data_IF_367412669180
#
_entry.id   IF_367412669180
#
_cell.length_a   1.000
_cell.length_b   1.000
_cell.length_c   1.000
_cell.angle_alpha   90.00
_cell.angle_beta   90.00
_cell.angle_gamma   90.00
#
_symmetry.space_group_name_H-M   'P 1'
#
loop_
_entity.id
_entity.type
_entity.pdbx_description
1 polymer ?
#
# COMPACT_ATOMS: atom_id res chain seq x y z
N UNK A 1 21.15 0.47 -9.67
CA UNK A 1 21.51 -0.48 -8.15
C UNK A 1 20.83 -1.33 -7.89
N UNK A 2 19.34 -1.37 -7.76
CA UNK A 2 18.43 -2.06 -7.71
C UNK A 2 18.20 -2.56 -9.00
N UNK A 3 18.45 -2.32 -10.17
CA UNK A 3 18.39 -3.04 -11.46
C UNK A 3 19.79 -3.97 -11.80
N UNK A 4 20.64 -3.80 -11.14
CA UNK A 4 21.52 -4.76 -11.07
C UNK A 4 21.87 -5.82 -9.79
N UNK A 5 21.37 -5.39 -8.65
CA UNK A 5 21.26 -6.70 -7.34
C UNK A 5 20.08 -7.49 -7.03
N UNK A 6 18.52 -6.79 -8.18
CA UNK A 6 17.44 -6.91 -7.97
C UNK A 6 16.80 -7.45 -6.60
N UNK A 7 17.53 -6.70 -5.21
CA UNK A 7 16.80 -6.62 -3.76
C UNK A 7 18.00 -5.60 -2.83
N UNK A 8 17.17 -5.65 -1.70
CA UNK A 8 18.26 -5.20 -0.94
C UNK A 8 18.88 -6.55 0.06
N UNK A 9 18.63 -7.80 0.00
CA UNK A 9 19.32 -8.57 0.36
C UNK A 9 20.53 -9.19 -0.40
N UNK A 10 20.51 -8.74 -1.65
CA UNK A 10 21.21 -9.10 -2.72
C UNK A 10 22.54 -8.22 -3.44
N UNK A 11 21.64 -6.83 -2.98
CA UNK A 11 22.70 -6.05 -2.39
C UNK A 11 23.86 -5.83 -1.27
N UNK A 12 22.86 -6.20 -0.06
CA UNK A 12 24.03 -7.20 1.07
C UNK A 12 25.12 -8.25 0.69
N UNK A 13 24.19 -9.44 0.10
CA UNK A 13 25.20 -10.47 0.10
C UNK A 13 26.73 -9.97 -1.25
N UNK A 14 26.55 -9.01 -2.22
CA UNK A 14 27.26 -8.70 -2.99
C UNK A 14 27.79 -7.13 -2.76
N UNK A 15 28.01 -6.62 -1.30
CA UNK A 15 28.36 -5.36 -0.91
C UNK A 15 29.82 -4.74 -1.42
N UNK A 16 30.52 -6.02 -1.83
CA UNK A 16 32.28 -5.80 -2.57
C UNK A 16 32.23 -5.55 -3.70
N UNK A 17 31.00 -5.74 -4.60
CA UNK A 17 30.87 -5.11 -6.03
C UNK A 17 29.97 -4.12 -6.02
N UNK A 18 29.57 -3.61 -4.76
CA UNK A 18 28.70 -2.62 -5.02
C UNK A 18 30.02 -1.25 -4.95
N UNK A 19 30.93 -1.14 -4.84
CA UNK A 19 31.94 -0.67 -4.89
C UNK A 19 33.17 -0.33 -6.01
N UNK A 20 32.07 -1.63 -7.27
CA UNK A 20 33.00 -1.66 -8.51
C UNK A 20 31.54 -0.77 -9.09
N UNK A 21 30.78 -0.32 -8.40
CA UNK A 21 29.41 0.01 -9.87
C UNK A 21 30.18 1.57 -10.66
N UNK A 22 29.90 1.65 -11.80
CA UNK A 22 30.20 3.43 -12.53
C UNK A 22 29.15 4.37 -11.56
N UNK A 23 28.97 4.55 -10.54
CA UNK A 23 28.46 5.35 -9.85
C UNK A 23 29.12 5.98 -9.09
N UNK A 24 29.15 7.93 -9.70
CA UNK A 24 29.71 8.57 -8.29
C UNK A 24 29.38 8.57 -6.68
N UNK A 25 30.73 8.07 -6.29
CA UNK A 25 30.78 7.78 -4.63
C UNK A 25 29.79 6.59 -4.25
N UNK A 26 30.15 5.28 -5.05
CA UNK A 26 29.72 3.97 -4.69
C UNK A 26 30.65 3.58 -3.59
N UNK A 27 32.35 3.96 -3.35
CA UNK A 27 32.98 3.73 -2.06
C UNK A 27 32.02 4.26 -0.85
N UNK A 28 31.80 5.38 -1.03
CA UNK A 28 30.78 5.91 0.21
C UNK A 28 29.69 5.55 0.45
N UNK A 29 29.25 5.28 -0.50
CA UNK A 29 27.52 4.42 -0.77
C UNK A 29 27.79 3.04 0.07
N UNK A 30 28.47 1.98 -0.28
CA UNK A 30 29.17 1.00 -0.11
C UNK A 30 29.45 0.87 1.51
N UNK A 31 30.14 1.90 2.17
CA UNK A 31 30.26 2.20 3.40
C UNK A 31 28.91 2.61 4.32
N UNK A 32 28.21 3.37 3.65
CA UNK A 32 26.92 3.65 4.76
C UNK A 32 25.95 2.71 4.52
N UNK A 33 25.94 2.06 3.35
CA UNK A 33 24.88 0.54 3.54
C UNK A 33 25.64 -0.47 4.44
N UNK A 34 26.75 -0.51 4.82
CA UNK A 34 27.41 -1.54 5.43
C UNK A 34 27.04 -0.95 7.12
N UNK A 35 27.63 0.46 7.34
CA UNK A 35 26.72 0.86 8.55
C UNK A 35 25.39 1.03 9.14
N UNK A 36 24.82 1.29 8.14
CA UNK A 36 23.40 1.36 8.70
C UNK A 36 22.37 -0.12 8.62
N UNK A 37 22.81 -1.26 7.90
CA UNK A 37 22.27 -2.41 7.51
C UNK A 37 20.75 -2.28 8.16
N UNK A 38 21.34 -2.75 9.77
CA UNK A 38 20.30 -2.80 10.81
C UNK A 38 18.93 -2.06 10.19
N UNK A 39 19.21 -0.81 9.93
CA UNK A 39 18.06 0.11 9.92
C UNK A 39 17.34 0.13 8.24
N UNK A 40 18.52 -0.21 7.37
CA UNK A 40 17.91 -0.73 6.07
C UNK A 40 16.81 -2.45 5.94
N UNK A 41 17.25 -3.35 6.67
CA UNK A 41 16.60 -4.28 7.03
C UNK A 41 15.16 -3.59 7.77
N UNK A 42 14.97 -3.11 8.78
CA UNK A 42 14.16 -2.62 9.49
C UNK A 42 13.37 -1.88 8.49
N UNK A 43 13.51 -0.88 7.91
CA UNK A 43 12.83 0.03 6.95
C UNK A 43 12.35 -1.28 5.69
N UNK A 44 12.78 -1.85 5.32
CA UNK A 44 12.28 -3.03 4.79
C UNK A 44 10.98 -3.64 5.13
N UNK A 45 11.07 -3.98 5.86
CA UNK A 45 9.84 -4.58 7.06
C UNK A 45 9.07 -3.48 7.17
N UNK A 46 9.28 -2.52 7.55
CA UNK A 46 8.00 -1.31 8.01
C UNK A 46 7.23 -1.04 6.59
N UNK A 47 8.53 -0.83 5.64
CA UNK A 47 7.20 -0.61 4.26
C UNK A 47 6.98 -1.70 3.45
N UNK A 48 6.84 -2.52 3.77
CA UNK A 48 6.72 -4.10 3.63
C UNK A 48 4.64 -4.10 3.56
N UNK A 49 3.84 -3.76 2.34
CA UNK A 49 2.88 -4.37 2.75
C UNK A 49 2.68 -5.68 3.13
N UNK A 50 1.75 -6.29 4.38
CA UNK A 50 1.67 -7.86 4.63
C UNK A 50 0.63 -8.25 3.60
N UNK A 51 0.16 -8.30 2.02
CA UNK A 51 -0.72 -9.04 1.58
C UNK A 51 -1.79 -9.93 1.98
N UNK A 52 -1.20 -11.09 2.59
CA UNK A 52 -2.00 -11.73 3.47
C UNK A 52 -2.14 -12.44 4.66
N UNK A 53 -3.02 -11.30 5.47
CA UNK A 53 -3.23 -11.14 6.77
C UNK A 53 -4.58 -12.49 6.98
N UNK A 54 -3.60 -13.18 8.05
CA UNK A 54 -4.59 -14.08 8.47
C UNK A 54 -5.09 -13.56 9.51
N UNK A 55 -5.83 -12.92 9.60
CA UNK A 55 -6.97 -12.52 11.14
C UNK A 55 -8.20 -13.04 10.81
N UNK A 56 -8.76 -13.94 11.65
CA UNK A 56 -10.07 -14.40 11.91
C UNK A 56 -11.07 -13.08 12.23
N UNK A 57 -10.75 -12.21 12.94
CA UNK A 57 -11.09 -11.47 12.99
C UNK A 57 -11.94 -10.05 12.29
N UNK A 58 -10.76 -10.04 11.18
CA UNK A 58 -10.62 -9.31 9.77
C UNK A 58 -12.29 -9.33 8.87
N UNK A 59 -13.00 -8.79 9.08
CA UNK A 59 -14.15 -8.93 8.03
C UNK A 59 -13.82 -9.27 6.72
N UNK A 60 -12.72 -8.39 6.04
CA UNK A 60 -12.14 -8.85 4.85
C UNK A 60 -11.40 -10.11 4.86
N UNK A 61 -11.26 -10.98 5.61
CA UNK A 61 -10.11 -12.07 5.28
C UNK A 61 -11.04 -13.23 5.09
N UNK A 62 -12.08 -13.09 5.27
CA UNK A 62 -12.97 -14.18 4.33
C UNK A 62 -13.76 -13.82 3.10
N UNK A 63 -12.97 -12.44 2.70
CA UNK A 63 -13.54 -12.16 1.26
C UNK A 63 -12.95 -12.40 0.21
N UNK A 64 -13.38 -13.43 -0.85
CA UNK A 64 -12.93 -13.82 -2.41
C UNK A 64 -13.13 -12.68 -3.13
N UNK A 65 -11.60 -12.93 -4.00
CA UNK A 65 -12.27 -12.14 -5.23
C UNK A 65 -13.58 -12.58 -5.63
N UNK A 66 -13.88 -13.54 -6.50
CA UNK A 66 -15.19 -14.27 -6.70
C UNK A 66 -16.73 -13.28 -6.17
N UNK A 67 -16.19 -12.89 -4.80
CA UNK A 67 -17.68 -12.47 -4.51
C UNK A 67 -17.60 -11.02 -4.17
N UNK A 68 -16.81 -9.97 -5.10
CA UNK A 68 -16.75 -9.04 -5.28
C UNK A 68 -17.50 -8.40 -6.86
N UNK A 69 -18.73 -8.95 -6.73
CA UNK A 69 -19.85 -8.08 -7.39
C UNK A 69 -19.69 -6.56 -7.56
N UNK A 70 -20.04 -5.87 -8.32
CA UNK A 70 -20.62 -4.58 -8.43
C UNK A 70 -22.45 -4.98 -7.48
N UNK A 71 -22.75 -4.02 -6.47
CA UNK A 71 -24.16 -4.11 -6.08
C UNK A 71 -24.75 -2.50 -6.41
N UNK A 72 -26.06 -2.76 -6.03
CA UNK A 72 -26.60 -1.62 -6.75
C UNK A 72 -26.40 -0.64 -5.20
N UNK A 73 -26.24 0.49 -5.14
CA UNK A 73 -26.20 1.47 -3.40
C UNK A 73 -27.70 1.53 -3.04
N UNK A 74 -27.35 1.04 -2.03
CA UNK A 74 -28.48 1.19 -0.93
C UNK A 74 -28.60 2.67 -0.63
N UNK A 75 -29.62 3.49 -1.33
CA UNK A 75 -29.57 4.85 -0.92
C UNK A 75 -30.21 5.33 0.43
N UNK A 76 -30.99 4.15 0.46
CA UNK A 76 -32.22 4.14 1.63
C UNK A 76 -31.12 4.69 2.74
N UNK A 77 -29.84 3.35 2.82
CA UNK A 77 -29.05 3.68 4.04
C UNK A 77 -27.94 4.91 3.70
N UNK A 78 -27.76 4.77 2.88
CA UNK A 78 -26.46 6.18 2.41
C UNK A 78 -27.33 7.41 3.04
N UNK A 79 -28.88 8.02 2.52
CA UNK A 79 -29.63 8.67 3.18
C UNK A 79 -29.32 9.24 4.94
N UNK A 80 -29.61 7.46 5.49
CA UNK A 80 -29.65 7.43 6.79
C UNK A 80 -28.15 8.08 7.37
N UNK A 81 -26.96 7.01 6.88
CA UNK A 81 -25.67 7.74 7.01
C UNK A 81 -24.92 9.38 6.84
N UNK A 82 -26.00 10.03 5.61
CA UNK A 82 -25.79 11.64 5.41
C UNK A 82 -26.00 12.49 7.19
N UNK A 83 -27.39 11.95 7.64
CA UNK A 83 -28.42 12.11 8.70
C UNK A 83 -27.28 12.34 10.10
N UNK A 84 -26.89 10.72 10.28
CA UNK A 84 -26.48 10.50 11.26
C UNK A 84 -24.91 10.99 11.51
N UNK A 85 -24.31 11.67 10.65
CA UNK A 85 -22.74 12.10 10.21
C UNK A 85 -22.77 13.34 10.13
N UNK A 86 -24.14 14.18 9.85
CA UNK A 86 -24.62 15.60 9.76
C UNK A 86 -23.80 16.02 8.35
N UNK A 87 -23.83 15.34 7.29
CA UNK A 87 -23.28 15.90 6.23
C UNK A 87 -24.17 17.22 5.81
N UNK A 88 -23.15 18.10 4.84
CA UNK A 88 -24.02 19.49 4.32
C UNK A 88 -24.59 18.95 3.24
N UNK A 89 -25.77 20.05 3.01
CA UNK A 89 -26.64 19.77 2.01
C UNK A 89 -26.23 19.77 0.25
N UNK A 90 -25.16 20.24 0.48
CA UNK A 90 -24.34 20.18 -1.20
C UNK A 90 -23.42 19.48 -0.89
N UNK A 91 -22.81 18.15 -0.10
CA UNK A 91 -22.47 16.95 -0.21
C UNK A 91 -23.19 16.08 -0.53
N UNK A 92 -24.24 16.05 0.19
CA UNK A 92 -25.27 14.87 0.04
C UNK A 92 -25.62 14.56 -1.19
N UNK A 93 -26.15 15.77 -2.36
CA UNK A 93 -26.74 16.10 -3.04
C UNK A 93 -25.55 15.49 -4.39
N UNK A 94 -24.17 15.66 -4.36
CA UNK A 94 -23.00 15.16 -5.18
C UNK A 94 -22.70 13.62 -4.95
N UNK A 95 -22.71 13.42 -3.53
CA UNK A 95 -22.97 11.93 -3.09
C UNK A 95 -23.73 11.20 -3.76
N UNK A 96 -25.07 11.30 -4.04
CA UNK A 96 -26.50 11.32 -4.22
C UNK A 96 -26.43 10.97 -5.50
N UNK A 97 -25.91 12.05 -6.69
CA UNK A 97 -26.06 11.68 -7.98
C UNK A 97 -24.79 11.36 -8.35
N UNK A 98 -23.50 11.06 -7.56
CA UNK A 98 -23.15 9.76 -7.92
C UNK A 98 -23.34 8.79 -7.31
N UNK A 99 -23.98 8.01 -6.61
CA UNK A 99 -24.29 6.52 -6.31
C UNK A 99 -25.61 6.37 -7.48
N UNK A 100 -26.06 7.21 -7.57
CA UNK A 100 -27.45 6.94 -9.15
C UNK A 100 -26.74 6.49 -10.53
N UNK A 101 -25.46 7.16 -10.90
CA UNK A 101 -24.70 6.88 -11.91
C UNK A 101 -23.82 5.76 -11.67
N UNK A 102 -23.74 5.19 -10.65
CA UNK A 102 -22.81 3.46 -10.39
C UNK A 102 -24.30 2.89 -10.35
N UNK A 103 -25.47 2.80 -10.42
CA UNK A 103 -26.69 2.06 -10.76
C UNK A 103 -27.12 1.70 -11.91
N UNK A 104 -26.52 2.58 -12.66
CA UNK A 104 -27.11 2.43 -13.82
C UNK A 104 -25.94 1.88 -15.43
#
# INVERSE_FOLDING_TARGET
MLNQFSSLESIYLNLDKVKTLQLRGAARLTELLGKHRDLAELSKVLATIVCDVKDTEEPFSHVVLENLVPQPVNEAVLCEFFKTYKFGPRDQERLMTLAQRLNT
#
